data_IF_398003666582
#
_entry.id   IF_398003666582
#
_cell.length_a   1.000
_cell.length_b   1.000
_cell.length_c   1.000
_cell.angle_alpha   90.00
_cell.angle_beta   90.00
_cell.angle_gamma   90.00
#
_symmetry.space_group_name_H-M   'P 1'
#
loop_
_entity.id
_entity.type
_entity.pdbx_description
1 polymer ?
#
# COMPACT_ATOMS: atom_id res chain seq x y z
N UNK A 1 5.59 1.68 43.08
CA UNK A 1 4.78 2.17 41.96
C UNK A 1 6.27 1.97 41.01
N UNK A 2 6.26 0.71 40.21
CA UNK A 2 7.84 0.32 39.52
C UNK A 2 7.71 1.16 38.42
N UNK A 3 9.11 2.46 38.06
CA UNK A 3 9.33 3.19 36.40
C UNK A 3 9.37 2.24 35.42
N UNK A 4 8.37 2.24 34.79
CA UNK A 4 8.40 1.49 33.31
C UNK A 4 9.53 1.77 32.83
N UNK A 5 10.50 0.87 32.65
CA UNK A 5 11.60 0.96 31.98
C UNK A 5 11.27 0.79 30.27
N UNK A 6 11.06 1.98 29.79
CA UNK A 6 11.37 1.83 28.16
C UNK A 6 12.17 1.61 27.42
N UNK A 7 12.32 0.00 27.31
CA UNK A 7 13.13 -0.63 26.20
C UNK A 7 13.93 0.07 24.95
N UNK A 8 14.66 1.20 25.49
CA UNK A 8 14.79 1.65 24.17
C UNK A 8 16.14 0.50 23.70
N UNK A 9 15.97 0.23 22.20
CA UNK A 9 16.75 -0.52 21.49
C UNK A 9 18.10 0.63 21.46
N UNK A 10 19.51 -0.24 22.01
CA UNK A 10 20.58 0.76 22.22
C UNK A 10 21.29 0.26 20.72
N UNK A 11 21.39 1.74 20.13
CA UNK A 11 21.92 1.92 18.85
C UNK A 11 23.62 2.16 18.67
N UNK A 12 24.18 1.80 18.01
CA UNK A 12 25.60 1.83 17.85
C UNK A 12 26.03 3.18 17.70
N UNK A 13 27.51 3.60 18.07
CA UNK A 13 27.72 5.10 18.25
C UNK A 13 27.66 5.99 16.93
N UNK A 14 27.82 5.41 15.67
CA UNK A 14 27.83 6.68 14.33
C UNK A 14 26.17 6.31 13.59
N UNK A 15 25.47 5.74 14.49
CA UNK A 15 24.05 4.97 13.88
C UNK A 15 23.20 6.12 15.08
N UNK A 16 23.61 6.82 15.93
CA UNK A 16 22.59 7.25 17.00
C UNK A 16 21.93 8.68 16.13
N UNK A 17 22.21 9.03 15.71
CA UNK A 17 21.73 10.00 14.76
C UNK A 17 20.51 9.96 13.81
N UNK A 18 20.89 8.89 12.87
CA UNK A 18 20.77 8.52 11.69
C UNK A 18 18.91 7.79 12.16
N UNK A 19 19.30 7.04 12.78
CA UNK A 19 17.55 6.26 13.31
C UNK A 19 16.88 6.93 13.50
N UNK A 20 16.77 8.02 14.88
CA UNK A 20 16.13 8.78 15.38
C UNK A 20 15.85 9.87 13.93
N UNK A 21 16.33 10.58 13.07
CA UNK A 21 16.30 11.28 12.11
C UNK A 21 15.16 10.40 10.69
N UNK A 22 15.74 9.48 10.66
CA UNK A 22 15.07 8.55 9.79
C UNK A 22 13.38 8.30 10.38
N UNK A 23 13.07 8.54 11.53
CA UNK A 23 11.78 8.13 12.60
C UNK A 23 11.25 9.23 12.37
N UNK A 24 12.05 10.50 12.26
CA UNK A 24 11.12 11.74 12.14
C UNK A 24 11.10 11.73 10.96
N UNK A 25 11.57 11.78 9.53
CA UNK A 25 11.03 11.45 8.51
C UNK A 25 9.81 10.54 8.09
N UNK A 26 9.91 9.58 8.24
CA UNK A 26 8.48 8.62 8.63
C UNK A 26 7.36 9.34 9.07
N UNK A 27 7.52 10.05 10.44
CA UNK A 27 6.26 10.54 11.05
C UNK A 27 5.78 12.21 10.55
N UNK A 28 7.11 12.07 9.78
CA UNK A 28 6.37 13.62 8.86
C UNK A 28 5.69 13.33 7.58
N UNK A 29 6.10 12.29 6.94
CA UNK A 29 5.69 11.70 5.46
C UNK A 29 4.07 11.04 5.51
N UNK A 30 3.93 10.30 6.80
CA UNK A 30 2.58 9.67 7.42
C UNK A 30 1.38 11.25 7.47
N UNK A 31 1.93 11.86 7.83
CA UNK A 31 1.12 13.69 8.08
C UNK A 31 1.12 14.14 7.18
N UNK A 32 2.03 13.97 5.68
CA UNK A 32 1.77 14.50 4.37
C UNK A 32 0.57 14.21 3.88
N UNK A 33 -0.17 15.77 3.95
CA UNK A 33 -1.40 15.54 2.99
C UNK A 33 -1.34 15.90 1.50
N UNK A 34 -0.11 16.22 0.85
CA UNK A 34 0.21 16.65 -0.43
C UNK A 34 0.54 15.09 -1.40
N UNK A 35 0.96 13.93 -0.51
CA UNK A 35 1.43 12.83 -0.85
C UNK A 35 0.98 11.17 0.09
N UNK A 36 -0.22 11.32 -0.05
CA UNK A 36 -1.12 10.29 0.79
C UNK A 36 -0.30 8.76 0.95
N UNK A 37 0.58 8.39 0.19
CA UNK A 37 1.27 7.45 -0.35
C UNK A 37 1.48 6.41 1.12
N UNK A 38 2.75 6.83 1.60
CA UNK A 38 3.15 6.70 2.94
C UNK A 38 1.96 6.48 3.90
N UNK A 39 0.94 7.34 4.22
CA UNK A 39 0.12 7.66 5.09
C UNK A 39 -0.92 6.17 4.78
N UNK A 40 -1.47 6.25 3.65
CA UNK A 40 -2.35 4.70 3.49
C UNK A 40 -1.16 3.45 3.61
N UNK A 41 -0.22 3.16 3.22
CA UNK A 41 0.68 2.16 3.46
C UNK A 41 0.62 2.23 5.22
N UNK A 42 0.95 3.01 5.76
CA UNK A 42 1.20 2.97 7.57
C UNK A 42 -0.03 2.76 7.93
N UNK A 43 -1.45 2.99 7.41
CA UNK A 43 -2.36 2.60 8.24
C UNK A 43 -2.33 0.91 8.12
N UNK A 44 -2.03 0.52 6.56
CA UNK A 44 -2.37 -0.84 6.15
C UNK A 44 -1.11 -2.07 7.72
N UNK A 45 -0.20 -1.08 7.52
CA UNK A 45 0.57 -1.96 8.73
C UNK A 45 0.73 -1.74 10.17
N UNK A 46 0.12 -0.74 10.15
CA UNK A 46 -0.17 0.01 12.05
C UNK A 46 -1.67 -1.65 11.72
N UNK A 47 -2.50 -1.59 11.72
CA UNK A 47 -3.44 -2.36 11.52
C UNK A 47 -2.99 -3.73 11.67
N UNK A 48 -1.71 -4.55 10.90
CA UNK A 48 -1.70 -6.06 11.49
C UNK A 48 -0.30 -6.02 12.49
N UNK A 49 0.75 -4.85 12.46
CA UNK A 49 1.56 -4.78 13.13
C UNK A 49 2.20 -3.94 14.26
N UNK A 50 1.53 -2.73 14.59
CA UNK A 50 1.26 -1.74 15.61
C UNK A 50 2.06 -0.67 15.18
N UNK A 51 2.05 0.50 15.90
CA UNK A 51 2.46 1.81 15.68
C UNK A 51 4.12 1.46 15.36
N UNK A 52 4.61 1.42 16.14
CA UNK A 52 6.13 1.55 16.30
C UNK A 52 6.42 1.06 15.16
N UNK A 53 6.15 -0.60 14.66
CA UNK A 53 6.49 -1.50 13.62
C UNK A 53 6.12 -0.96 12.85
N UNK A 54 5.48 -0.10 12.31
CA UNK A 54 4.93 0.92 10.83
C UNK A 54 5.42 2.18 10.59
N UNK A 55 5.79 2.74 11.80
CA UNK A 55 6.87 4.28 12.03
C UNK A 55 8.47 3.56 10.86
N UNK A 56 8.39 2.13 11.64
CA UNK A 56 10.24 1.67 11.67
C UNK A 56 10.03 1.43 10.11
N UNK A 57 8.62 0.54 9.37
CA UNK A 57 8.56 -0.38 8.23
C UNK A 57 8.57 0.67 7.28
N UNK A 58 8.15 2.16 7.40
CA UNK A 58 7.61 3.13 6.17
C UNK A 58 8.93 4.04 6.20
N UNK A 59 9.92 4.42 7.47
CA UNK A 59 11.27 4.77 7.31
C UNK A 59 12.34 3.77 6.33
N UNK A 60 11.82 2.65 6.17
CA UNK A 60 12.77 1.58 6.04
C UNK A 60 12.75 1.65 4.11
N UNK A 61 11.17 1.16 3.90
CA UNK A 61 10.81 1.76 2.46
C UNK A 61 10.99 3.32 1.82
N UNK A 62 11.03 4.72 2.75
CA UNK A 62 11.69 5.85 2.55
C UNK A 62 13.21 5.72 1.93
N UNK A 63 14.09 5.09 2.92
CA UNK A 63 15.35 5.09 2.30
C UNK A 63 15.72 4.02 1.33
N UNK A 64 14.79 2.71 1.04
CA UNK A 64 15.09 1.82 -0.35
C UNK A 64 15.01 2.99 -1.34
N UNK A 65 13.51 3.37 -1.50
CA UNK A 65 13.49 4.41 -2.21
C UNK A 65 14.45 5.56 -2.82
N UNK A 66 15.18 6.08 -1.65
CA UNK A 66 15.94 7.63 -1.99
C UNK A 66 16.86 6.97 -2.26
N UNK A 67 17.57 5.24 -1.86
CA UNK A 67 18.54 4.84 -2.57
C UNK A 67 18.09 4.71 -3.73
N UNK A 68 17.44 3.72 -4.21
CA UNK A 68 16.91 3.53 -5.51
C UNK A 68 17.14 4.67 -6.63
N UNK A 69 16.00 5.50 -6.16
CA UNK A 69 16.18 7.21 -7.12
C UNK A 69 17.57 7.38 -7.63
N UNK A 70 18.55 7.94 -6.65
CA UNK A 70 19.69 8.11 -6.77
C UNK A 70 21.10 7.48 -7.16
N UNK A 71 20.81 6.11 -6.88
CA UNK A 71 21.57 4.74 -7.64
C UNK A 71 21.51 4.92 -9.03
N UNK A 72 19.89 4.16 -9.33
CA UNK A 72 19.37 3.99 -10.94
C UNK A 72 19.08 5.42 -11.80
N UNK A 73 19.12 6.27 -10.99
CA UNK A 73 18.50 8.08 -11.66
C UNK A 73 17.10 7.97 -12.62
N UNK A 74 16.58 7.60 -11.80
CA UNK A 74 14.85 6.67 -11.91
C UNK A 74 14.01 7.83 -10.86
N UNK A 75 12.62 8.51 -11.62
CA UNK A 75 12.00 8.65 -10.48
C UNK A 75 11.43 7.72 -9.41
N UNK A 76 10.56 8.96 -8.35
CA UNK A 76 9.58 7.54 -7.49
C UNK A 76 8.75 6.74 -8.46
N UNK A 77 9.06 5.57 -8.73
CA UNK A 77 8.15 4.66 -9.35
C UNK A 77 7.74 4.04 -8.29
N UNK A 78 6.86 3.69 -7.07
CA UNK A 78 6.54 1.97 -6.75
C UNK A 78 5.97 1.39 -7.49
N UNK A 79 5.87 -0.10 -7.47
CA UNK A 79 4.79 -0.89 -8.21
C UNK A 79 3.70 -1.37 -8.04
N UNK A 80 3.57 -0.59 -6.08
CA UNK A 80 2.42 -0.97 -5.72
C UNK A 80 1.19 0.57 -6.07
N UNK A 81 2.00 1.51 -6.81
CA UNK A 81 1.67 3.27 -6.28
C UNK A 81 0.36 3.02 -7.14
N UNK A 82 -0.18 2.86 -7.67
CA UNK A 82 -1.21 3.01 -8.76
C UNK A 82 -2.25 2.16 -7.77
N UNK A 83 -2.34 0.61 -7.76
CA UNK A 83 -3.28 0.23 -6.96
C UNK A 83 -3.45 0.77 -5.63
N UNK A 84 -2.57 1.37 -5.04
CA UNK A 84 -2.73 2.06 -3.68
C UNK A 84 -3.56 2.98 -3.55
N UNK A 85 -3.34 3.84 -4.75
CA UNK A 85 -4.18 5.74 -4.75
C UNK A 85 -5.23 5.31 -5.79
N UNK A 86 -5.70 3.97 -6.32
CA UNK A 86 -6.85 4.20 -7.10
C UNK A 86 -7.60 2.72 -6.21
N UNK A 87 -8.09 2.54 -5.56
CA UNK A 87 -8.93 1.69 -4.46
C UNK A 87 -10.22 1.01 -5.27
N UNK A 88 -10.39 1.86 -6.60
CA UNK A 88 -11.78 1.47 -7.58
C UNK A 88 -11.33 0.52 -8.71
N UNK A 89 -9.92 -0.04 -8.70
CA UNK A 89 -9.26 -1.06 -9.71
C UNK A 89 -9.34 -2.25 -8.62
N UNK A 90 -10.12 -2.66 -7.96
CA UNK A 90 -10.24 -4.03 -6.63
C UNK A 90 -11.48 -4.46 -7.37
N UNK A 91 -12.24 -4.31 -8.27
CA UNK A 91 -13.26 -4.62 -9.16
C UNK A 91 -12.08 -5.53 -9.87
N UNK A 92 -12.17 -6.71 -9.30
CA UNK A 92 -11.20 -7.62 -10.41
C UNK A 92 -12.02 -7.71 -11.43
N UNK A 93 -11.09 -7.50 -12.73
CA UNK A 93 -11.58 -7.30 -14.02
C UNK A 93 -12.07 -8.36 -14.80
N UNK A 94 -13.69 -8.92 -14.36
CA UNK A 94 -13.98 -10.73 -14.52
C UNK A 94 -13.69 -10.16 -15.87
N UNK A 95 -13.09 -11.16 -16.42
CA UNK A 95 -12.54 -11.73 -17.45
C UNK A 95 -13.96 -12.02 -18.06
N UNK A 96 -14.46 -11.22 -18.96
CA UNK A 96 -16.24 -12.39 -19.29
C UNK A 96 -15.67 -12.84 -20.66
N UNK A 97 -16.13 -14.38 -20.59
CA UNK A 97 -16.44 -15.25 -21.10
C UNK A 97 -17.64 -14.95 -21.99
N UNK A 98 -17.84 -16.08 -23.13
CA UNK A 98 -18.81 -17.04 -23.32
C UNK A 98 -19.84 -17.59 -22.07
N UNK A 99 -19.03 -18.36 -21.73
CA UNK A 99 -19.88 -19.13 -20.88
C UNK A 99 -19.92 -18.32 -19.22
N UNK A 100 -19.66 -17.31 -18.75
CA UNK A 100 -19.94 -16.42 -17.58
C UNK A 100 -20.34 -15.17 -17.59
N UNK A 101 -20.33 -14.65 -19.08
CA UNK A 101 -21.53 -13.51 -19.32
C UNK A 101 -22.70 -13.45 -18.89
N UNK A 102 -23.28 -14.13 -19.35
CA UNK A 102 -24.93 -14.20 -19.13
C UNK A 102 -24.86 -14.50 -17.48
N UNK A 103 -24.08 -15.20 -16.36
CA UNK A 103 -24.23 -15.37 -14.94
C UNK A 103 -24.10 -14.13 -14.98
N UNK A 104 -23.00 -13.12 -14.52
CA UNK A 104 -22.78 -11.54 -14.48
C UNK A 104 -23.40 -11.03 -14.79
N UNK A 105 -24.19 -10.79 -15.79
CA UNK A 105 -25.42 -10.12 -15.93
C UNK A 105 -26.51 -9.87 -15.60
N UNK A 106 -26.90 -11.30 -15.26
CA UNK A 106 -27.68 -12.19 -14.39
C UNK A 106 -28.08 -11.40 -13.03
N UNK A 107 -26.65 -11.40 -12.30
CA UNK A 107 -26.13 -10.89 -11.02
C UNK A 107 -26.31 -9.61 -10.74
N UNK A 108 -26.29 -8.98 -11.59
CA UNK A 108 -26.51 -7.35 -12.27
C UNK A 108 -27.83 -6.79 -11.85
N UNK A 109 -28.88 -8.25 -12.21
CA UNK A 109 -30.29 -7.65 -12.12
C UNK A 109 -30.76 -7.30 -13.82
N UNK A 110 -29.87 -7.88 -14.85
CA UNK A 110 -30.61 -8.05 -16.17
C UNK A 110 -31.10 -9.13 -16.55
N UNK A 111 -32.18 -8.80 -16.98
CA UNK A 111 -33.31 -10.21 -17.54
C UNK A 111 -32.15 -10.76 -18.82
N UNK A 112 -31.65 -11.73 -18.73
CA UNK A 112 -30.64 -12.61 -19.58
C UNK A 112 -31.82 -13.70 -20.20
N UNK A 113 -33.09 -13.46 -19.95
CA UNK A 113 -34.45 -14.62 -20.62
C UNK A 113 -34.38 -14.45 -22.32
N UNK A 114 -33.99 -12.87 -22.47
CA UNK A 114 -33.95 -12.65 -24.28
C UNK A 114 -33.07 -12.84 -24.65
N UNK A 115 -31.95 -13.00 -24.15
CA UNK A 115 -30.52 -13.44 -24.97
C UNK A 115 -30.03 -14.42 -25.33
N UNK A 116 -30.32 -14.51 -26.20
CA UNK A 116 -29.76 -15.68 -27.37
C UNK A 116 -28.04 -15.79 -27.94
N UNK A 117 -27.82 -16.57 -27.52
CA UNK A 117 -25.89 -16.34 -28.76
C UNK A 117 -26.22 -17.29 -29.49
N UNK A 118 -26.11 -15.94 -30.65
CA UNK A 118 -25.92 -16.35 -32.44
C UNK A 118 -25.07 -17.45 -32.87
N UNK A 119 -24.12 -17.98 -32.03
CA UNK A 119 -23.43 -19.14 -33.08
C UNK A 119 -23.85 -20.35 -32.55
N UNK A 120 -24.99 -20.87 -32.11
CA UNK A 120 -25.01 -22.15 -31.80
C UNK A 120 -25.68 -22.66 -33.29
N UNK A 121 -25.57 -21.66 -34.53
CA UNK A 121 -26.33 -22.27 -35.73
C UNK A 121 -25.17 -22.81 -36.82
#
# INVERSE_FOLDING_TARGET
MNPLVKKIFRIAKADDYLKPMMVQCGLTAIKSKKQPYFAIKYDLIKKRRGHKKAIIAIARMMMGCICHMVSEKRPFTPADYEELMNPQNHMKRVVLNESNTLVFLAAQGYDTSKLVNCNDN
#
